data_IF_285846838513
#
_entry.id   IF_285846838513
#
_cell.length_a   1.000
_cell.length_b   1.000
_cell.length_c   1.000
_cell.angle_alpha   90.00
_cell.angle_beta   90.00
_cell.angle_gamma   90.00
#
_symmetry.space_group_name_H-M   'P 1'
#
loop_
_entity.id
_entity.type
_entity.pdbx_description
1 polymer ?
#
# COMPACT_ATOMS: atom_id res chain seq x y z
N UNK A 1 15.79 -10.43 7.16
CA UNK A 1 14.73 -9.94 8.27
C UNK A 1 14.92 -11.25 8.97
N UNK A 2 15.58 -12.63 8.58
CA UNK A 2 15.57 -14.05 9.24
C UNK A 2 14.22 -15.04 9.56
N UNK A 3 13.03 -14.22 9.18
CA UNK A 3 11.84 -14.99 9.10
C UNK A 3 11.25 -15.90 8.17
N UNK A 4 10.72 -17.23 9.28
CA UNK A 4 10.25 -17.90 8.10
C UNK A 4 9.17 -17.86 6.95
N UNK A 5 9.65 -19.02 6.10
CA UNK A 5 8.48 -19.19 5.13
C UNK A 5 6.97 -18.89 5.17
N UNK A 6 6.35 -17.62 4.99
CA UNK A 6 5.09 -17.57 5.01
C UNK A 6 4.21 -17.17 3.47
N UNK A 7 3.03 -17.08 3.84
CA UNK A 7 1.96 -16.96 2.67
C UNK A 7 2.13 -15.33 2.62
N UNK A 8 1.92 -14.97 1.84
CA UNK A 8 1.70 -12.84 1.13
C UNK A 8 0.77 -12.47 2.62
N UNK A 9 -0.63 -13.52 2.26
CA UNK A 9 -1.50 -12.98 3.69
C UNK A 9 -1.43 -12.99 5.37
N UNK A 10 -0.29 -13.79 5.53
CA UNK A 10 0.48 -14.05 6.70
C UNK A 10 1.60 -13.17 6.92
N UNK A 11 2.41 -13.03 5.96
CA UNK A 11 3.26 -11.58 5.97
C UNK A 11 2.76 -10.00 6.04
N UNK A 12 1.53 -9.65 5.63
CA UNK A 12 0.64 -8.79 5.27
C UNK A 12 0.06 -8.23 7.08
N UNK A 13 0.13 -8.88 7.86
CA UNK A 13 -0.07 -8.80 9.21
C UNK A 13 0.79 -9.18 9.89
N UNK A 14 2.31 -9.44 9.77
CA UNK A 14 3.08 -10.03 10.26
C UNK A 14 3.66 -8.97 11.30
N UNK A 15 3.85 -8.68 12.58
CA UNK A 15 4.40 -7.45 13.04
C UNK A 15 5.76 -7.80 13.06
N UNK A 16 6.60 -7.94 12.92
CA UNK A 16 8.14 -7.79 12.05
C UNK A 16 8.30 -7.16 10.77
N UNK A 17 6.91 -7.74 9.55
CA UNK A 17 7.41 -7.45 8.71
C UNK A 17 6.71 -5.75 8.35
N UNK A 18 5.37 -5.36 9.46
CA UNK A 18 4.77 -4.29 9.29
C UNK A 18 5.75 -3.41 10.36
N UNK A 19 6.80 -3.80 11.10
CA UNK A 19 7.65 -2.66 11.50
C UNK A 19 9.10 -2.63 10.72
N UNK A 20 9.52 -3.41 9.86
CA UNK A 20 10.43 -3.14 8.89
C UNK A 20 10.28 -2.55 7.89
N UNK A 21 8.93 -2.28 7.21
CA UNK A 21 7.68 -1.57 6.17
C UNK A 21 7.48 -0.17 6.99
N UNK A 22 7.11 0.41 8.33
CA UNK A 22 7.50 1.07 8.88
C UNK A 22 8.71 2.02 8.86
N UNK A 23 9.97 1.30 9.39
CA UNK A 23 11.16 1.40 9.06
C UNK A 23 11.49 2.27 7.47
N UNK A 24 11.14 1.75 6.71
CA UNK A 24 11.25 2.20 5.12
C UNK A 24 10.91 3.34 5.00
N UNK A 25 9.31 3.59 5.64
CA UNK A 25 8.41 4.80 5.38
C UNK A 25 8.76 5.74 5.93
N UNK A 26 9.31 5.74 7.56
CA UNK A 26 9.76 6.48 8.17
C UNK A 26 11.26 7.12 7.67
N UNK A 27 12.54 6.35 6.99
CA UNK A 27 12.90 7.15 6.22
C UNK A 27 12.76 7.39 4.76
N UNK A 28 11.93 7.30 4.20
CA UNK A 28 11.41 8.17 3.22
C UNK A 28 10.64 9.08 3.55
N UNK A 29 10.37 9.23 4.68
CA UNK A 29 9.75 10.45 4.68
C UNK A 29 10.68 11.52 5.57
N UNK A 30 11.68 11.39 6.12
CA UNK A 30 12.93 12.37 5.91
C UNK A 30 13.23 12.96 5.21
N UNK A 31 12.77 12.29 4.22
CA UNK A 31 13.65 12.82 2.60
C UNK A 31 12.47 14.19 2.06
N UNK A 32 11.12 14.15 2.17
CA UNK A 32 10.03 14.91 1.99
C UNK A 32 9.55 16.08 3.05
N UNK A 33 9.41 17.19 2.41
CA UNK A 33 8.03 18.41 3.47
C UNK A 33 7.53 17.35 4.19
N UNK A 34 6.58 17.58 5.45
CA UNK A 34 5.88 17.66 6.22
C UNK A 34 4.28 17.12 5.82
N UNK A 35 3.70 18.24 4.49
CA UNK A 35 2.98 18.14 4.06
C UNK A 35 2.95 16.65 2.81
N UNK A 36 4.34 16.13 2.42
CA UNK A 36 4.38 15.12 1.56
C UNK A 36 4.61 14.09 1.89
N UNK A 37 4.80 13.89 3.60
CA UNK A 37 5.05 12.60 4.46
C UNK A 37 3.67 11.45 4.39
N UNK A 38 4.39 10.78 4.06
CA UNK A 38 3.18 9.33 4.50
C UNK A 38 2.96 9.28 5.96
N UNK A 39 1.64 10.01 6.19
CA UNK A 39 0.98 9.33 7.11
C UNK A 39 0.24 8.00 7.85
N UNK A 40 0.11 7.40 6.90
CA UNK A 40 -0.66 5.94 6.60
C UNK A 40 -0.16 5.29 5.41
N UNK A 41 -0.34 3.96 5.92
CA UNK A 41 -0.44 3.03 4.77
C UNK A 41 -1.01 1.62 4.66
N UNK A 42 -1.51 0.34 4.10
CA UNK A 42 -2.10 -0.21 4.44
C UNK A 42 -1.55 -1.77 3.50
N UNK A 43 -0.64 -2.59 3.65
CA UNK A 43 -0.34 -3.91 2.96
C UNK A 43 -1.81 -4.42 2.08
N UNK A 44 -1.38 -4.59 1.01
CA UNK A 44 -2.34 -5.41 0.00
C UNK A 44 -1.81 -6.72 0.09
N UNK A 45 -2.99 -7.82 -0.07
CA UNK A 45 -2.68 -9.01 -0.58
C UNK A 45 -2.88 -9.17 -1.88
N UNK A 46 -3.18 -8.59 -2.82
CA UNK A 46 -3.06 -8.42 -4.36
C UNK A 46 -2.44 -7.48 -4.97
N UNK A 47 -1.44 -8.41 -6.21
CA UNK A 47 -0.39 -7.25 -6.45
C UNK A 47 -1.75 -7.02 -8.18
N UNK A 48 -0.96 -5.86 -8.45
CA UNK A 48 -1.20 -4.96 -9.66
C UNK A 48 -0.45 -5.55 -10.54
N UNK A 49 -1.50 -6.10 -11.26
CA UNK A 49 -1.24 -6.61 -13.07
C UNK A 49 -1.62 -5.67 -14.00
N UNK A 50 -1.18 -6.03 -15.10
CA UNK A 50 -2.25 -5.71 -16.86
C UNK A 50 -3.29 -6.88 -16.40
N UNK A 51 -2.91 -8.09 -16.21
CA UNK A 51 -3.95 -9.21 -16.79
C UNK A 51 -5.54 -8.71 -15.67
N UNK A 52 -4.90 -8.23 -14.43
CA UNK A 52 -6.26 -7.94 -13.52
C UNK A 52 -6.98 -6.35 -13.90
N UNK A 53 -6.13 -5.84 -14.89
CA UNK A 53 -6.49 -3.98 -15.25
C UNK A 53 -5.85 -3.08 -14.70
N UNK A 54 -4.85 -3.57 -13.57
CA UNK A 54 -4.57 -2.07 -12.48
C UNK A 54 -3.35 -1.42 -13.21
N UNK A 55 -2.85 -2.66 -14.31
CA UNK A 55 -1.36 -1.78 -14.93
C UNK A 55 -1.53 -1.60 -16.51
N UNK A 56 -1.07 -0.35 -17.27
CA UNK A 56 -0.97 -0.50 -18.35
C UNK A 56 0.31 -1.41 -18.83
N UNK A 57 0.47 -1.80 -20.00
CA UNK A 57 1.44 -2.69 -21.17
C UNK A 57 2.68 -2.15 -20.81
N UNK A 58 3.09 -0.83 -20.12
CA UNK A 58 4.23 -0.38 -19.85
C UNK A 58 4.51 -0.41 -18.31
N UNK A 59 3.82 -1.18 -17.57
CA UNK A 59 3.80 -1.42 -16.12
C UNK A 59 3.41 -0.06 -15.36
N UNK A 60 2.58 0.96 -16.35
CA UNK A 60 1.97 2.43 -15.23
C UNK A 60 0.33 2.13 -14.40
N UNK A 61 0.46 2.30 -13.20
CA UNK A 61 -0.40 2.09 -12.98
C UNK A 61 -1.71 2.73 -13.23
N UNK A 62 -2.67 2.40 -13.38
CA UNK A 62 -3.84 3.02 -14.18
C UNK A 62 -4.55 3.70 -12.83
N UNK A 63 -4.24 4.90 -12.28
CA UNK A 63 -5.22 5.35 -11.34
C UNK A 63 -6.32 5.25 -11.34
N UNK A 64 -7.15 5.56 -12.21
CA UNK A 64 -8.47 5.71 -11.92
C UNK A 64 -9.20 3.96 -11.37
N UNK A 65 -8.88 3.41 -12.43
CA UNK A 65 -9.36 1.55 -12.00
C UNK A 65 -8.61 1.62 -10.62
N UNK A 66 -7.61 1.79 -10.17
CA UNK A 66 -7.12 1.48 -9.04
C UNK A 66 -8.00 1.74 -7.82
N UNK A 67 -8.23 3.44 -7.78
CA UNK A 67 -8.86 4.07 -7.05
C UNK A 67 -10.42 3.90 -6.47
N UNK A 68 -10.69 3.24 -7.52
CA UNK A 68 -12.09 2.57 -7.98
C UNK A 68 -11.82 1.31 -7.07
N UNK A 69 -11.19 0.48 -7.55
CA UNK A 69 -11.14 -0.80 -7.21
C UNK A 69 -10.83 -1.20 -5.29
N UNK A 70 -10.14 0.02 -5.46
CA UNK A 70 -9.46 0.07 -3.83
C UNK A 70 -10.46 0.95 -2.90
N UNK A 71 -11.20 1.43 -3.47
CA UNK A 71 -11.86 2.76 -2.43
C UNK A 71 -12.13 1.91 -1.31
N UNK A 72 -12.91 1.13 -0.67
CA UNK A 72 -12.61 0.84 0.31
C UNK A 72 -11.67 0.70 1.80
N UNK A 73 -10.93 -0.29 0.67
CA UNK A 73 -9.15 0.29 1.52
C UNK A 73 -8.68 1.75 1.71
N UNK A 74 -8.87 2.55 0.98
CA UNK A 74 -8.82 4.03 1.19
C UNK A 74 -9.25 4.64 2.45
N UNK A 75 -11.00 4.16 1.98
CA UNK A 75 -11.96 4.66 2.97
C UNK A 75 -11.60 4.31 4.50
N UNK A 76 -10.86 3.39 4.54
CA UNK A 76 -10.58 2.86 6.21
C UNK A 76 -9.12 3.77 6.61
N UNK A 77 -8.64 3.79 5.69
CA UNK A 77 -7.21 5.05 5.99
C UNK A 77 -7.86 6.28 6.14
N UNK A 78 -9.04 6.97 5.37
CA UNK A 78 -8.84 8.00 5.97
C UNK A 78 -10.48 8.37 6.95
N UNK A 79 -10.83 6.64 7.31
CA UNK A 79 -12.03 6.90 8.46
C UNK A 79 -13.43 7.18 7.83
N UNK A 80 -13.35 6.73 6.73
CA UNK A 80 -14.97 6.86 5.95
C UNK A 80 -14.71 7.21 4.48
N UNK A 81 -15.58 7.55 3.23
CA UNK A 81 -15.40 7.47 2.17
C UNK A 81 -15.20 9.26 2.79
N UNK A 82 -14.14 9.72 2.02
CA UNK A 82 -13.74 11.20 1.50
C UNK A 82 -15.16 11.52 0.33
N UNK A 83 -15.73 12.05 1.05
CA UNK A 83 -17.13 13.15 0.65
C UNK A 83 -16.24 14.41 -0.27
N UNK A 84 -16.58 14.18 -1.58
CA UNK A 84 -15.69 15.05 -2.65
C UNK A 84 -16.93 16.48 -2.47
#
# INVERSE_FOLDING_TARGET
>A
HGLPVMSVAEAATNVEVLASLQKAVDGANEHVSRAESIRKFKVLTSDFTEANGLLTPSLKVKRTVAVRRLAPVIDELYGGPVEE
#
